data_IF_532626438686
#
_entry.id   IF_532626438686
#
_cell.length_a   1.000
_cell.length_b   1.000
_cell.length_c   1.000
_cell.angle_alpha   90.00
_cell.angle_beta   90.00
_cell.angle_gamma   90.00
#
_symmetry.space_group_name_H-M   'P 1'
#
loop_
_entity.id
_entity.type
_entity.pdbx_description
1 polymer ?
#
# COMPACT_ATOMS: atom_id res chain seq x y z
N UNK A 1 5.51 -45.55 -10.56
CA UNK A 1 6.11 -43.76 -10.68
C UNK A 1 5.16 -43.72 -12.27
N UNK A 2 3.76 -43.99 -12.54
CA UNK A 2 2.79 -43.66 -12.23
C UNK A 2 2.70 -42.70 -11.71
N UNK A 3 1.69 -41.37 -12.84
CA UNK A 3 0.88 -40.38 -12.75
C UNK A 3 -0.20 -40.46 -13.39
N UNK A 4 -1.33 -40.96 -12.76
CA UNK A 4 -2.33 -41.21 -12.71
C UNK A 4 -3.26 -40.76 -11.35
N UNK A 5 -4.16 -40.69 -10.98
CA UNK A 5 -5.09 -39.91 -11.65
C UNK A 5 -6.40 -39.37 -10.70
N UNK A 6 -6.74 -38.03 -10.82
CA UNK A 6 -7.76 -37.85 -9.72
C UNK A 6 -8.50 -36.94 -10.62
N UNK A 7 -9.04 -36.42 -11.75
CA UNK A 7 -9.91 -35.69 -12.40
C UNK A 7 -10.56 -36.45 -13.67
N UNK A 8 -10.91 -37.85 -13.19
CA UNK A 8 -12.29 -38.56 -14.06
C UNK A 8 -13.16 -38.58 -13.69
N UNK A 9 -13.83 -37.43 -13.31
CA UNK A 9 -15.65 -37.58 -13.10
C UNK A 9 -16.28 -37.80 -13.96
N UNK A 10 -17.15 -39.23 -13.65
CA UNK A 10 -18.02 -40.14 -14.68
C UNK A 10 -19.11 -38.85 -15.33
N UNK A 11 -19.36 -39.40 -16.43
CA UNK A 11 -20.77 -38.43 -17.17
C UNK A 11 -21.96 -38.25 -16.42
N UNK A 12 -22.67 -37.66 -16.62
CA UNK A 12 -24.40 -37.32 -16.12
C UNK A 12 -25.20 -38.26 -16.73
N UNK A 13 -25.59 -38.84 -16.64
CA UNK A 13 -26.65 -39.43 -17.26
C UNK A 13 -27.97 -39.06 -17.49
N UNK A 14 -28.21 -39.82 -19.32
CA UNK A 14 -28.88 -38.89 -20.24
C UNK A 14 -30.10 -38.20 -19.64
N UNK A 15 -30.35 -36.87 -19.77
CA UNK A 15 -32.34 -37.16 -19.90
C UNK A 15 -33.27 -37.13 -20.88
N UNK A 16 -34.14 -37.56 -20.73
CA UNK A 16 -35.12 -38.05 -21.53
C UNK A 16 -35.23 -37.07 -22.62
N UNK A 17 -35.12 -37.02 -24.16
CA UNK A 17 -35.47 -36.06 -24.76
C UNK A 17 -37.14 -35.53 -24.74
N UNK A 18 -37.99 -34.41 -24.00
CA UNK A 18 -39.09 -34.14 -24.91
C UNK A 18 -38.91 -33.30 -26.14
N UNK A 19 -39.73 -33.50 -27.09
CA UNK A 19 -39.79 -32.63 -28.15
C UNK A 19 -40.20 -31.24 -28.10
N UNK A 20 -39.48 -30.20 -28.05
CA UNK A 20 -39.69 -28.66 -28.94
C UNK A 20 -39.54 -27.85 -28.24
N UNK A 21 -38.31 -26.77 -28.64
CA UNK A 21 -38.13 -25.66 -28.49
C UNK A 21 -37.11 -25.31 -28.91
N UNK A 22 -37.22 -24.09 -30.22
CA UNK A 22 -35.97 -23.65 -30.85
C UNK A 22 -35.13 -22.88 -30.25
N UNK A 23 -33.74 -23.07 -30.60
CA UNK A 23 -31.98 -22.59 -29.93
C UNK A 23 -32.25 -20.88 -30.01
N UNK A 24 -31.45 -21.04 -28.61
CA UNK A 24 -31.12 -19.83 -28.43
C UNK A 24 -29.61 -19.38 -28.28
N UNK A 25 -28.97 -18.66 -28.81
CA UNK A 25 -27.57 -18.14 -28.88
C UNK A 25 -26.80 -18.01 -27.94
N UNK A 26 -25.33 -18.97 -27.16
CA UNK A 26 -24.12 -18.04 -27.25
C UNK A 26 -24.56 -17.37 -25.94
N UNK A 27 -24.82 -18.43 -24.82
CA UNK A 27 -24.19 -17.97 -23.09
C UNK A 27 -23.04 -17.78 -23.11
N UNK A 28 -21.97 -16.83 -23.52
CA UNK A 28 -20.51 -16.41 -23.34
C UNK A 28 -20.55 -16.93 -21.57
N UNK A 29 -19.49 -16.94 -20.80
CA UNK A 29 -19.57 -17.51 -19.50
C UNK A 29 -18.50 -16.02 -19.52
N UNK A 30 -19.33 -15.13 -18.21
CA UNK A 30 -19.21 -14.43 -17.63
C UNK A 30 -17.44 -14.04 -17.54
N UNK A 31 -16.34 -12.96 -17.90
CA UNK A 31 -15.39 -13.62 -17.37
C UNK A 31 -15.05 -13.01 -15.90
N UNK A 32 -14.49 -14.58 -15.47
CA UNK A 32 -13.85 -14.45 -14.05
C UNK A 32 -13.14 -13.53 -13.88
N UNK A 33 -12.97 -12.48 -12.91
CA UNK A 33 -12.29 -11.17 -12.10
C UNK A 33 -10.93 -12.05 -12.21
N UNK A 34 -9.65 -11.40 -13.12
CA UNK A 34 -9.01 -12.02 -12.50
C UNK A 34 -8.35 -11.28 -11.54
N UNK A 35 -8.37 -12.06 -10.21
CA UNK A 35 -7.65 -11.91 -8.89
C UNK A 35 -5.71 -11.90 -9.31
N UNK A 36 -6.31 -10.42 -9.36
CA UNK A 36 -4.17 -10.21 -9.05
C UNK A 36 -3.49 -10.63 -7.72
N UNK A 37 -2.59 -11.36 -8.09
CA UNK A 37 -2.30 -11.78 -6.88
C UNK A 37 -2.40 -10.78 -5.86
N UNK A 38 -3.00 -11.28 -4.73
CA UNK A 38 -2.78 -10.69 -3.47
C UNK A 38 -1.60 -9.83 -3.04
N UNK A 39 -1.17 -9.02 -2.93
CA UNK A 39 0.00 -8.16 -2.74
C UNK A 39 0.41 -8.11 -1.19
N UNK A 40 1.06 -8.97 -1.14
CA UNK A 40 1.13 -9.79 0.44
C UNK A 40 1.40 -8.11 1.34
N UNK A 41 0.67 -7.30 2.07
CA UNK A 41 1.00 -6.29 2.63
C UNK A 41 0.79 -7.11 4.22
N UNK A 42 1.76 -7.10 5.18
CA UNK A 42 2.01 -7.48 6.35
C UNK A 42 1.74 -6.44 7.33
N UNK A 43 0.71 -6.55 7.93
CA UNK A 43 0.42 -5.21 9.28
C UNK A 43 1.67 -5.70 10.77
N UNK A 44 1.68 -4.30 10.93
CA UNK A 44 2.31 -4.25 12.58
C UNK A 44 2.20 -5.15 13.62
N UNK A 45 0.57 -5.63 13.62
CA UNK A 45 0.29 -6.63 14.96
C UNK A 45 1.27 -7.71 14.27
N UNK A 46 1.27 -8.58 13.53
CA UNK A 46 1.88 -9.63 12.97
C UNK A 46 3.65 -9.69 13.22
N UNK A 47 4.34 -8.29 12.85
CA UNK A 47 5.89 -8.14 13.13
C UNK A 47 5.80 -7.65 14.76
N UNK A 48 5.17 -7.76 15.57
CA UNK A 48 5.46 -6.93 17.25
C UNK A 48 6.57 -7.97 17.83
N UNK A 49 6.62 -9.18 17.66
CA UNK A 49 7.87 -10.13 17.94
C UNK A 49 8.98 -10.55 17.06
N UNK A 50 9.03 -10.10 16.06
CA UNK A 50 9.86 -9.93 15.22
C UNK A 50 10.83 -9.04 15.38
N UNK A 51 11.98 -9.19 14.93
CA UNK A 51 13.33 -8.41 14.42
C UNK A 51 13.60 -8.56 12.63
N UNK A 52 13.74 -7.48 12.26
CA UNK A 52 14.40 -8.04 10.94
C UNK A 52 15.53 -7.16 10.44
N UNK A 53 16.14 -7.49 9.59
CA UNK A 53 17.76 -7.21 9.29
C UNK A 53 17.25 -6.99 7.05
N UNK A 54 17.28 -5.33 7.48
CA UNK A 54 17.37 -4.89 5.84
C UNK A 54 18.83 -4.53 5.70
N UNK A 55 18.69 -4.95 4.03
CA UNK A 55 20.41 -4.77 3.55
C UNK A 55 20.07 -3.58 2.20
N UNK A 56 21.28 -3.15 1.93
CA UNK A 56 20.97 -2.06 0.95
C UNK A 56 20.15 -0.90 1.35
N UNK A 57 19.71 -0.56 2.11
CA UNK A 57 18.58 0.05 3.00
C UNK A 57 18.47 1.57 1.72
N UNK A 58 16.94 1.89 1.05
CA UNK A 58 17.28 3.31 0.73
C UNK A 58 15.77 3.94 1.79
N UNK A 59 15.89 5.34 2.12
CA UNK A 59 14.82 5.94 2.69
C UNK A 59 14.79 6.82 1.73
N UNK A 60 13.28 6.69 1.68
CA UNK A 60 12.96 7.62 0.31
C UNK A 60 11.80 8.48 1.50
N UNK A 61 12.42 9.95 0.71
CA UNK A 61 11.31 11.14 1.84
C UNK A 61 10.41 12.06 0.43
N UNK A 62 9.20 11.88 1.07
CA UNK A 62 7.97 12.61 0.35
C UNK A 62 7.71 13.99 0.81
N UNK A 63 7.38 14.69 -0.16
CA UNK A 63 6.99 15.84 -0.19
C UNK A 63 5.33 16.34 -0.88
N UNK A 64 4.25 16.62 -0.37
CA UNK A 64 3.04 16.49 -1.48
C UNK A 64 3.14 17.45 -2.31
N UNK A 65 2.45 17.66 -3.64
CA UNK A 65 1.87 19.01 -4.60
C UNK A 65 1.91 20.16 -4.09
N UNK A 66 2.37 21.24 -4.24
CA UNK A 66 1.69 22.54 -3.36
C UNK A 66 2.65 23.20 -2.42
N UNK A 67 3.43 22.10 -2.24
CA UNK A 67 4.59 22.56 -0.31
C UNK A 67 5.48 23.49 -0.68
N UNK A 68 6.51 23.31 -2.33
CA UNK A 68 7.36 24.59 -2.64
C UNK A 68 6.22 25.57 -3.54
N UNK A 69 5.51 25.47 -3.76
CA UNK A 69 4.65 26.30 -4.72
C UNK A 69 3.29 26.08 -5.37
N UNK A 70 2.16 27.28 -5.11
CA UNK A 70 0.98 26.78 -5.60
C UNK A 70 0.39 26.47 -6.90
N UNK A 71 1.66 26.39 -7.64
CA UNK A 71 1.56 25.99 -9.05
C UNK A 71 2.13 24.62 -9.26
N UNK A 72 3.10 24.02 -8.75
CA UNK A 72 3.47 22.46 -8.48
C UNK A 72 2.27 22.05 -8.59
N UNK A 73 2.00 21.30 -9.53
CA UNK A 73 1.28 19.85 -9.61
C UNK A 73 1.29 18.41 -9.49
N UNK A 74 3.00 18.36 -9.38
CA UNK A 74 3.51 16.82 -8.92
C UNK A 74 4.24 16.95 -7.55
N UNK A 75 4.64 16.06 -6.69
CA UNK A 75 5.29 15.93 -5.56
C UNK A 75 6.88 16.01 -6.02
N UNK A 76 7.29 16.07 -4.98
CA UNK A 76 8.70 15.71 -4.75
C UNK A 76 9.11 14.78 -3.90
N UNK A 77 10.60 13.76 -4.26
CA UNK A 77 10.77 13.06 -3.46
C UNK A 77 12.46 12.49 -3.28
N UNK A 78 13.38 12.28 -2.56
CA UNK A 78 14.24 12.13 -2.03
C UNK A 78 14.30 10.63 -2.03
N UNK A 79 15.64 10.05 -2.22
CA UNK A 79 16.06 8.69 -1.81
C UNK A 79 17.53 8.87 -1.05
N UNK A 80 17.51 8.33 -0.06
CA UNK A 80 19.04 8.33 1.24
C UNK A 80 19.64 7.00 1.02
N UNK A 81 20.39 6.71 0.15
CA UNK A 81 21.04 5.31 0.96
C UNK A 81 21.48 5.19 2.19
N UNK A 82 21.02 4.26 3.31
CA UNK A 82 20.97 3.82 4.61
C UNK A 82 21.88 2.30 4.87
N UNK A 83 22.01 1.87 3.70
CA UNK A 83 22.91 0.74 3.96
C UNK A 83 22.56 -0.57 4.62
N UNK A 84 22.68 -1.10 5.94
CA UNK A 84 22.26 -1.82 7.04
C UNK A 84 21.37 -1.97 8.11
N UNK A 85 20.31 -2.10 7.83
CA UNK A 85 19.14 -1.47 9.14
C UNK A 85 19.01 -2.99 9.87
N UNK A 86 18.91 -2.90 11.42
CA UNK A 86 17.64 -3.60 12.49
C UNK A 86 16.80 -3.16 12.56
N UNK A 87 15.49 -3.77 12.65
CA UNK A 87 14.25 -3.07 12.77
C UNK A 87 13.66 -3.79 14.30
N UNK A 88 13.57 -3.58 14.94
CA UNK A 88 12.37 -3.91 15.83
C UNK A 88 10.84 -4.13 15.39
N UNK A 89 10.08 -5.10 15.22
CA UNK A 89 8.53 -4.63 14.29
C UNK A 89 7.63 -4.08 15.20
N UNK A 90 8.01 -3.59 16.26
CA UNK A 90 6.69 -2.97 16.76
C UNK A 90 6.82 -1.48 16.21
N UNK A 91 7.95 -1.21 15.57
CA UNK A 91 8.38 -0.10 15.17
C UNK A 91 7.86 -0.17 13.44
N UNK A 92 7.50 -1.36 12.84
CA UNK A 92 6.77 -1.03 11.60
C UNK A 92 5.45 -1.33 11.37
N UNK A 93 5.30 -0.24 10.88
CA UNK A 93 3.36 0.46 10.52
C UNK A 93 3.45 -1.24 9.70
N UNK A 94 3.71 -0.73 8.77
CA UNK A 94 3.28 -1.83 7.23
C UNK A 94 4.22 -2.44 6.68
N UNK A 95 4.56 -3.63 5.85
CA UNK A 95 5.52 -4.15 5.15
C UNK A 95 5.03 -5.07 4.29
N UNK A 96 5.37 -4.65 2.79
CA UNK A 96 4.89 -5.73 2.01
C UNK A 96 6.26 -5.79 0.36
N UNK A 97 6.33 -6.79 0.10
CA UNK A 97 7.01 -7.29 -1.26
C UNK A 97 7.26 -6.07 -2.72
N UNK A 98 8.29 -5.71 -2.77
CA UNK A 98 8.14 -4.69 -4.06
C UNK A 98 9.42 -5.76 -5.26
N UNK A 99 8.32 -5.18 -5.87
CA UNK A 99 9.03 -5.83 -7.40
C UNK A 99 10.07 -5.22 -7.94
N UNK A 100 11.34 -5.77 -7.59
CA UNK A 100 12.52 -5.06 -8.18
C UNK A 100 12.87 -4.44 -9.58
N UNK A 101 12.40 -5.46 -10.57
CA UNK A 101 12.63 -5.30 -12.09
C UNK A 101 11.06 -4.25 -12.93
N UNK A 102 10.41 -3.45 -11.75
CA UNK A 102 9.13 -3.33 -12.27
C UNK A 102 8.95 -1.70 -11.04
N UNK A 103 9.44 -1.78 -10.15
CA UNK A 103 9.41 -0.52 -8.94
C UNK A 103 10.47 0.68 -8.63
N UNK A 104 11.73 0.18 -10.00
CA UNK A 104 12.29 1.04 -10.10
C UNK A 104 12.27 2.25 -10.61
N UNK A 105 11.08 2.73 -11.40
CA UNK A 105 10.70 3.43 -11.55
C UNK A 105 10.22 5.11 -10.84
N UNK A 106 9.91 6.29 -11.06
CA UNK A 106 9.32 7.31 -10.36
C UNK A 106 8.61 7.02 -9.54
N UNK A 107 8.16 7.28 -8.58
CA UNK A 107 6.53 6.79 -7.70
C UNK A 107 5.43 7.58 -8.47
N UNK A 108 4.50 7.18 -8.87
CA UNK A 108 3.44 7.74 -9.56
C UNK A 108 2.73 9.54 -9.18
N UNK A 109 3.11 10.79 -9.62
CA UNK A 109 2.83 11.43 -9.45
C UNK A 109 3.79 12.68 -8.76
N UNK A 110 5.06 12.04 -8.65
CA UNK A 110 6.19 12.57 -7.70
C UNK A 110 7.15 12.79 -8.94
N UNK A 111 8.20 13.52 -8.71
CA UNK A 111 9.70 14.39 -9.36
C UNK A 111 10.83 13.93 -8.55
N UNK A 112 11.89 13.39 -9.16
CA UNK A 112 13.01 13.48 -8.33
C UNK A 112 13.63 14.92 -8.01
N UNK A 113 13.94 15.06 -6.38
CA UNK A 113 14.20 16.32 -6.13
C UNK A 113 15.83 16.09 -5.26
N UNK A 114 16.57 17.44 -5.30
CA UNK A 114 17.56 17.52 -4.40
C UNK A 114 17.53 17.08 -2.40
N UNK A 115 18.21 16.35 -2.21
CA UNK A 115 17.80 16.20 -0.67
C UNK A 115 17.45 16.92 0.24
N UNK A 116 18.21 18.17 0.34
CA UNK A 116 18.42 19.31 1.08
C UNK A 116 17.42 19.78 1.11
N UNK A 117 16.96 20.43 0.09
CA UNK A 117 15.29 20.90 -0.27
C UNK A 117 14.32 20.15 0.12
N UNK A 118 14.38 18.90 -0.20
CA UNK A 118 12.94 17.75 0.47
C UNK A 118 12.89 17.34 1.59
N UNK A 119 14.31 17.36 2.44
CA UNK A 119 14.45 17.46 3.94
C UNK A 119 13.94 18.61 4.28
N UNK A 120 14.22 19.71 3.94
CA UNK A 120 13.65 21.14 4.88
C UNK A 120 12.24 21.36 4.55
N UNK A 121 11.76 20.73 3.46
CA UNK A 121 10.17 21.01 3.13
C UNK A 121 9.09 19.98 3.86
N UNK A 122 9.86 18.98 3.69
CA UNK A 122 9.13 18.07 4.91
C UNK A 122 9.41 18.78 6.13
N UNK A 123 10.54 18.67 6.42
CA UNK A 123 10.54 19.31 8.08
C UNK A 123 9.69 20.35 8.04
N UNK A 124 9.82 21.37 7.39
CA UNK A 124 8.28 23.00 6.93
C UNK A 124 7.26 22.37 7.74
N UNK A 125 6.76 21.39 6.49
CA UNK A 125 5.83 20.76 6.85
C UNK A 125 5.18 20.45 7.92
N UNK A 126 5.90 19.03 8.25
CA UNK A 126 5.79 18.31 9.42
C UNK A 126 5.24 18.95 10.63
N UNK A 127 6.65 20.50 11.11
CA UNK A 127 6.43 21.70 11.90
C UNK A 127 4.99 23.15 11.83
N UNK A 128 4.72 22.80 10.58
CA UNK A 128 3.39 23.27 10.34
C UNK A 128 2.01 22.29 10.82
N UNK A 129 2.38 21.33 10.29
CA UNK A 129 1.28 19.99 11.14
C UNK A 129 1.09 19.88 12.30
N UNK A 130 2.25 19.82 12.66
CA UNK A 130 2.09 19.66 14.61
C UNK A 130 1.67 21.00 15.17
N UNK A 131 2.16 22.15 14.35
CA UNK A 131 0.68 23.53 15.48
C UNK A 131 -0.51 23.28 14.92
N UNK A 132 -0.85 23.30 13.45
CA UNK A 132 -2.57 23.31 13.17
C UNK A 132 -2.93 22.16 14.37
N UNK A 133 -2.20 21.01 14.31
CA UNK A 133 -3.20 19.77 15.05
C UNK A 133 -3.09 20.39 16.61
N UNK A 134 -1.79 21.39 17.60
CA UNK A 134 -1.48 21.20 18.86
C UNK A 134 -3.08 22.59 18.57
N UNK A 135 -3.60 23.54 17.66
CA UNK A 135 -4.20 24.41 17.39
C UNK A 135 -5.66 23.66 17.42
N UNK A 136 -5.74 22.58 16.39
CA UNK A 136 -7.30 21.95 16.57
C UNK A 136 -7.17 21.31 17.82
N UNK A 137 -6.64 20.67 18.48
CA UNK A 137 -6.98 19.89 19.42
C UNK A 137 -7.24 20.93 20.82
N UNK A 138 -6.75 22.28 21.15
CA UNK A 138 -7.01 23.39 21.92
C UNK A 138 -8.19 23.84 21.84
N UNK A 139 -8.67 23.74 20.86
CA UNK A 139 -9.89 24.20 20.15
C UNK A 139 -11.41 22.91 20.61
N UNK A 140 -10.81 21.86 20.67
CA UNK A 140 -12.05 20.79 20.45
C UNK A 140 -11.86 20.93 22.52
N UNK A 141 -10.90 20.53 23.06
CA UNK A 141 -10.46 20.40 24.01
C UNK A 141 -11.60 21.90 25.26
N UNK A 142 -11.15 22.56 24.74
CA UNK A 142 -11.98 23.62 25.06
C UNK A 142 -13.93 23.79 25.23
N UNK A 143 -14.13 22.68 24.00
CA UNK A 143 -15.71 22.26 24.13
C UNK A 143 -15.96 20.71 24.66
N UNK A 144 -15.12 20.21 25.42
CA UNK A 144 -15.18 19.30 26.06
C UNK A 144 -15.08 17.73 25.66
N UNK A 145 -14.30 18.17 24.43
CA UNK A 145 -13.72 16.61 23.57
C UNK A 145 -12.22 16.59 23.85
N UNK A 146 -12.42 15.37 24.96
CA UNK A 146 -10.92 14.65 25.34
C UNK A 146 -10.90 13.48 24.48
N UNK A 147 -10.32 13.99 23.30
CA UNK A 147 -9.89 13.41 22.40
C UNK A 147 -8.28 12.27 22.90
N UNK A 148 -8.20 11.35 22.81
CA UNK A 148 -7.38 10.55 22.86
C UNK A 148 -6.02 11.46 21.65
N UNK A 149 -4.45 10.99 22.15
CA UNK A 149 -3.41 11.93 21.00
C UNK A 149 -3.66 10.11 20.15
N UNK A 150 -4.73 10.04 19.29
CA UNK A 150 -3.99 8.55 18.52
C UNK A 150 -3.09 9.15 16.77
N UNK A 151 -2.92 10.37 17.14
CA UNK A 151 -2.30 10.66 15.89
C UNK A 151 -0.66 10.61 16.23
N UNK A 152 -0.32 10.65 17.25
CA UNK A 152 1.14 10.39 18.07
C UNK A 152 1.60 8.86 17.69
N UNK A 153 0.91 8.23 17.08
CA UNK A 153 1.18 6.68 16.90
C UNK A 153 1.73 6.19 16.03
N UNK A 154 2.41 7.34 15.28
CA UNK A 154 2.83 6.97 13.32
C UNK A 154 4.12 7.88 13.37
N UNK A 155 5.19 8.30 14.30
CA UNK A 155 6.32 8.70 14.33
C UNK A 155 7.49 8.56 14.86
#
# INVERSE_FOLDING_TARGET
MEHLSINDQPPPPPFPQGPGQPGLLGGGRPPQPQQLPAQMFTTAAQLLDLTDILQQTKERIFVPPGTQSPAQTRGLYADVDRGLFVVRGENVLLMGEIDLDRDDDAPPGYDLADLELVQTLAKQKKAEEKAKEKRKVKKLSTIGFEGENVGEALL
#
